data_IF_170259525997
#
_entry.id   IF_170259525997
#
_cell.length_a   1.000
_cell.length_b   1.000
_cell.length_c   1.000
_cell.angle_alpha   90.00
_cell.angle_beta   90.00
_cell.angle_gamma   90.00
#
_symmetry.space_group_name_H-M   'P 1'
#
loop_
_entity.id
_entity.type
_entity.pdbx_description
1 polymer ?
#
# COMPACT_ATOMS: atom_id res chain seq x y z
N UNK A 1 -41.66 27.82 -63.01
CA UNK A 1 -42.37 28.33 -62.06
C UNK A 1 -42.01 27.37 -60.55
N UNK A 2 -41.06 27.86 -59.84
CA UNK A 2 -40.99 29.34 -59.29
C UNK A 2 -41.61 29.47 -58.40
N UNK A 3 -41.46 29.57 -57.31
CA UNK A 3 -41.34 30.10 -55.85
C UNK A 3 -40.72 29.58 -54.57
N UNK A 4 -39.28 29.97 -54.58
CA UNK A 4 -38.36 30.07 -53.05
C UNK A 4 -38.96 30.95 -52.28
N UNK A 5 -38.54 31.10 -51.21
CA UNK A 5 -38.17 32.41 -50.12
C UNK A 5 -38.86 32.07 -49.24
N UNK A 6 -38.08 32.87 -47.97
CA UNK A 6 -37.13 33.52 -47.29
C UNK A 6 -37.08 33.10 -45.76
N UNK A 7 -35.98 33.19 -45.27
CA UNK A 7 -34.65 33.40 -44.42
C UNK A 7 -35.51 33.52 -42.75
N UNK A 8 -35.01 33.40 -41.75
CA UNK A 8 -34.44 34.50 -41.03
C UNK A 8 -33.30 33.62 -40.51
N UNK A 9 -32.13 34.45 -40.46
CA UNK A 9 -30.74 34.75 -39.67
C UNK A 9 -31.30 35.72 -38.52
N UNK A 10 -30.59 35.47 -37.90
CA UNK A 10 -30.30 36.14 -36.51
C UNK A 10 -28.62 35.82 -36.14
N UNK A 11 -27.92 36.86 -36.73
CA UNK A 11 -27.25 37.07 -35.91
C UNK A 11 -27.40 38.62 -35.30
N UNK A 12 -26.68 38.55 -33.90
CA UNK A 12 -26.32 39.85 -33.55
C UNK A 12 -25.76 39.32 -32.08
N UNK A 13 -24.16 40.06 -32.33
CA UNK A 13 -24.13 40.46 -30.83
C UNK A 13 -23.14 39.65 -29.59
N UNK A 14 -21.77 39.80 -29.96
CA UNK A 14 -20.54 39.36 -29.27
C UNK A 14 -20.99 40.45 -27.72
N UNK A 15 -21.14 39.70 -26.70
CA UNK A 15 -20.84 40.25 -25.66
C UNK A 15 -19.46 40.49 -25.03
N UNK A 16 -18.79 40.93 -24.42
CA UNK A 16 -17.13 40.63 -23.62
C UNK A 16 -18.06 40.35 -22.36
N UNK A 17 -18.33 39.36 -21.91
CA UNK A 17 -18.30 39.28 -19.97
C UNK A 17 -17.29 38.83 -19.42
N UNK A 18 -16.00 39.38 -19.32
CA UNK A 18 -15.07 39.33 -18.31
C UNK A 18 -15.48 38.24 -16.67
N UNK A 19 -15.15 36.91 -16.73
CA UNK A 19 -15.61 36.24 -16.13
C UNK A 19 -13.86 36.24 -15.55
N UNK A 20 -13.86 36.98 -14.03
CA UNK A 20 -12.91 36.88 -13.15
C UNK A 20 -12.84 35.66 -12.18
N UNK A 21 -11.82 34.66 -12.59
CA UNK A 21 -11.28 34.02 -11.33
C UNK A 21 -11.96 34.53 -9.74
N UNK A 22 -12.41 33.70 -9.21
CA UNK A 22 -12.01 33.83 -7.57
C UNK A 22 -10.56 33.34 -7.18
N UNK A 23 -10.08 34.24 -6.70
CA UNK A 23 -8.86 33.84 -6.01
C UNK A 23 -8.88 32.95 -4.63
N UNK A 24 -7.94 32.06 -4.88
CA UNK A 24 -7.13 30.82 -4.16
C UNK A 24 -7.83 31.28 -2.15
N UNK A 25 -8.67 29.96 -1.85
CA UNK A 25 -8.98 29.89 -0.40
C UNK A 25 -7.42 29.02 0.22
N UNK A 26 -6.77 29.69 0.35
CA UNK A 26 -5.64 28.97 1.27
C UNK A 26 -5.95 29.35 2.64
N UNK A 27 -7.13 28.22 2.93
CA UNK A 27 -6.86 27.62 4.85
C UNK A 27 -5.64 27.77 4.97
N UNK A 28 -4.65 28.31 5.76
CA UNK A 28 -3.78 27.82 6.57
C UNK A 28 -4.48 26.96 7.64
N UNK A 29 -3.83 25.71 8.00
CA UNK A 29 -3.79 24.88 9.02
C UNK A 29 -2.57 25.01 9.86
N UNK A 30 -2.50 25.55 10.77
CA UNK A 30 -1.51 25.38 11.69
C UNK A 30 -0.98 24.48 12.04
N UNK A 31 0.19 24.09 11.77
CA UNK A 31 1.64 23.74 12.90
C UNK A 31 1.77 24.10 13.86
N UNK A 32 1.18 23.14 14.85
CA UNK A 32 0.67 23.91 16.46
C UNK A 32 2.52 23.25 16.84
N UNK A 33 3.50 24.49 16.83
CA UNK A 33 4.76 24.63 17.21
C UNK A 33 4.61 23.91 19.34
N UNK A 34 4.35 23.17 19.87
CA UNK A 34 4.47 23.18 21.48
C UNK A 34 5.78 23.75 21.24
N UNK A 35 6.69 24.60 21.49
CA UNK A 35 7.60 25.09 22.45
C UNK A 35 7.61 24.96 23.67
N UNK A 36 7.59 24.06 24.54
CA UNK A 36 8.15 24.03 26.11
C UNK A 36 9.19 24.77 26.22
N UNK A 37 9.34 26.03 26.38
CA UNK A 37 10.59 26.89 26.64
C UNK A 37 10.73 26.47 28.65
N UNK A 38 11.57 25.58 29.05
CA UNK A 38 11.99 25.09 30.48
C UNK A 38 12.57 26.86 30.66
N UNK A 39 12.27 27.36 31.84
CA UNK A 39 12.80 28.49 32.36
C UNK A 39 14.18 27.84 33.35
N UNK A 40 15.20 27.86 33.33
CA UNK A 40 15.83 27.59 34.38
C UNK A 40 16.25 28.37 35.30
N UNK A 41 15.85 27.85 36.90
CA UNK A 41 16.13 28.55 37.84
C UNK A 41 17.30 27.68 38.49
N UNK A 42 18.18 28.95 38.54
CA UNK A 42 19.21 28.53 39.29
C UNK A 42 19.23 28.77 40.96
N UNK A 43 19.24 27.45 41.70
CA UNK A 43 18.98 27.61 43.11
C UNK A 43 20.41 26.95 43.62
N UNK A 44 21.11 27.51 43.97
CA UNK A 44 22.60 27.44 44.84
C UNK A 44 22.64 26.96 45.91
N UNK A 45 22.66 25.83 46.71
CA UNK A 45 22.74 25.20 48.04
C UNK A 45 24.07 24.77 47.68
N UNK A 46 24.95 24.60 49.16
CA UNK A 46 26.22 24.53 49.36
C UNK A 46 26.05 23.35 50.40
N UNK A 47 26.70 22.41 50.40
CA UNK A 47 26.50 21.18 51.32
C UNK A 47 27.98 20.37 50.75
N UNK A 48 28.49 20.47 52.09
CA UNK A 48 29.96 20.21 52.14
C UNK A 48 30.30 18.45 52.18
N UNK A 49 31.63 18.21 51.61
CA UNK A 49 32.03 16.80 51.40
C UNK A 49 31.94 15.96 52.86
N UNK A 50 31.59 14.18 52.32
CA UNK A 50 32.04 13.47 52.66
C UNK A 50 32.47 11.85 52.27
N UNK A 51 33.68 11.85 52.58
CA UNK A 51 34.02 10.56 51.73
C UNK A 51 32.74 9.57 52.21
N UNK A 52 32.53 8.42 51.27
CA UNK A 52 32.34 7.09 51.44
C UNK A 52 32.63 6.45 50.75
N UNK A 53 33.19 5.30 51.04
CA UNK A 53 33.84 3.87 50.31
C UNK A 53 32.67 3.20 49.69
N UNK A 54 32.21 3.28 48.72
CA UNK A 54 31.36 2.75 48.24
C UNK A 54 31.87 1.45 47.24
N UNK A 55 32.05 -0.18 47.51
CA UNK A 55 32.27 -1.00 46.78
C UNK A 55 31.52 -1.09 45.35
N UNK A 56 32.54 -0.53 44.74
CA UNK A 56 31.97 -0.81 42.95
C UNK A 56 31.88 -2.24 42.71
N UNK A 57 30.31 -2.78 43.20
CA UNK A 57 30.09 -3.71 42.50
C UNK A 57 30.02 -3.45 40.41
N UNK A 58 30.67 -4.69 39.97
CA UNK A 58 30.85 -4.48 38.43
C UNK A 58 29.21 -4.84 37.98
N UNK A 59 28.24 -3.79 37.68
CA UNK A 59 27.24 -4.29 37.01
C UNK A 59 27.68 -4.28 35.36
N UNK A 60 28.12 -5.61 34.78
CA UNK A 60 27.84 -6.13 33.55
C UNK A 60 26.77 -5.18 33.01
N UNK A 61 27.10 -3.66 32.54
CA UNK A 61 26.52 -3.60 31.58
C UNK A 61 25.80 -4.62 30.12
N UNK A 62 24.82 -4.67 30.58
CA UNK A 62 24.11 -5.54 29.38
C UNK A 62 24.01 -4.36 28.25
N UNK A 63 25.01 -4.71 26.64
CA UNK A 63 24.79 -4.10 25.89
C UNK A 63 23.47 -4.40 25.03
N UNK A 64 22.64 -3.00 25.37
CA UNK A 64 21.53 -2.93 24.79
C UNK A 64 21.63 -3.32 23.33
N UNK A 65 21.18 -4.66 22.78
CA UNK A 65 20.64 -5.22 22.02
C UNK A 65 20.13 -3.97 21.06
N UNK A 66 21.35 -3.50 19.79
CA UNK A 66 20.30 -2.65 18.78
C UNK A 66 19.04 -2.70 18.47
N UNK A 67 18.14 -1.95 19.03
CA UNK A 67 16.49 -2.22 18.67
C UNK A 67 16.12 -2.21 17.08
N UNK A 68 15.80 -3.41 16.52
CA UNK A 68 15.39 -2.81 14.73
C UNK A 68 14.28 -1.52 14.87
N UNK A 69 14.74 -1.15 12.93
CA UNK A 69 13.51 0.30 12.91
C UNK A 69 12.25 -0.38 13.04
N UNK A 70 11.26 0.28 14.06
CA UNK A 70 10.05 0.11 14.11
C UNK A 70 9.57 -0.77 15.04
N UNK A 71 10.33 -1.54 15.64
CA UNK A 71 10.43 -2.47 16.95
C UNK A 71 9.62 -1.78 18.34
N UNK A 72 9.87 -1.01 18.14
CA UNK A 72 9.05 0.14 19.30
C UNK A 72 7.69 0.30 19.00
N UNK A 73 7.37 0.00 17.96
CA UNK A 73 5.90 0.51 17.48
C UNK A 73 5.08 -0.82 16.92
N UNK A 74 5.94 -1.89 17.19
CA UNK A 74 5.07 -3.41 16.83
C UNK A 74 5.87 -4.00 15.53
N UNK A 75 5.63 -5.48 14.97
CA UNK A 75 6.13 -5.84 14.13
C UNK A 75 5.74 -5.27 12.86
N UNK A 76 4.51 -5.12 12.54
CA UNK A 76 4.08 -4.44 11.23
C UNK A 76 4.80 -3.16 11.02
N UNK A 77 5.73 -2.15 11.92
CA UNK A 77 6.38 -1.16 11.40
C UNK A 77 7.40 -1.76 11.01
N UNK A 78 8.32 -2.65 11.41
CA UNK A 78 9.60 -3.60 10.81
C UNK A 78 8.88 -3.85 9.65
N UNK A 79 8.12 -4.12 9.29
CA UNK A 79 7.65 -4.74 7.99
C UNK A 79 7.36 -3.64 6.78
N UNK A 80 6.59 -2.85 7.73
CA UNK A 80 6.85 -1.00 6.92
C UNK A 80 7.78 -0.69 6.87
N UNK A 81 9.10 -0.93 7.51
CA UNK A 81 10.59 -0.20 7.23
C UNK A 81 11.07 -0.81 6.20
N UNK A 82 10.88 -2.23 6.28
CA UNK A 82 11.70 -3.13 5.65
C UNK A 82 11.26 -2.70 3.91
N UNK A 83 9.77 -2.78 3.68
CA UNK A 83 9.00 -2.42 2.32
C UNK A 83 9.55 -1.18 1.62
N UNK A 84 9.20 -0.21 2.73
CA UNK A 84 9.40 1.13 2.32
C UNK A 84 10.82 1.34 1.48
N UNK A 85 11.76 0.62 1.75
CA UNK A 85 13.19 0.67 1.56
C UNK A 85 13.79 -0.51 -0.03
N UNK A 86 12.75 -0.91 0.13
CA UNK A 86 12.85 -1.49 -1.11
C UNK A 86 11.70 -0.92 -2.89
N UNK A 87 11.52 0.13 -2.55
CA UNK A 87 10.66 0.91 -3.28
C UNK A 87 11.47 1.49 -3.58
N UNK A 88 11.40 2.00 -5.14
CA UNK A 88 12.35 3.42 -5.55
C UNK A 88 11.93 4.52 -5.16
N UNK A 89 12.57 5.79 -5.25
CA UNK A 89 12.51 7.04 -5.04
C UNK A 89 11.33 7.40 -5.65
N UNK A 90 11.54 7.35 -6.65
CA UNK A 90 10.11 7.76 -7.44
C UNK A 90 8.40 6.89 -7.05
N UNK A 91 8.68 6.01 -6.62
CA UNK A 91 7.32 5.42 -6.19
C UNK A 91 7.19 5.74 -4.64
N UNK A 92 8.03 5.69 -3.89
CA UNK A 92 8.08 6.50 -2.36
C UNK A 92 9.57 7.19 -1.54
N UNK A 93 9.09 8.41 -1.24
CA UNK A 93 10.00 8.98 -0.46
C UNK A 93 10.79 8.50 0.53
N UNK A 94 10.38 6.92 0.91
CA UNK A 94 11.55 6.56 1.77
C UNK A 94 12.07 5.65 0.85
N UNK A 95 12.06 5.18 -0.16
CA UNK A 95 12.78 4.23 -1.35
C UNK A 95 14.28 4.49 -1.43
N UNK A 96 15.08 3.15 -1.42
CA UNK A 96 16.25 3.16 -2.00
C UNK A 96 16.39 2.39 -2.73
N UNK A 97 16.00 1.53 -3.58
CA UNK A 97 16.06 1.20 -4.86
C UNK A 97 16.89 2.00 -6.01
N UNK A 98 17.31 1.51 -6.99
CA UNK A 98 17.19 2.45 -8.51
C UNK A 98 16.32 1.50 -9.26
N UNK A 99 15.24 2.36 -10.09
CA UNK A 99 14.21 2.14 -11.27
C UNK A 99 15.81 1.18 -12.21
N UNK A 100 14.85 -0.65 -12.08
CA UNK A 100 15.32 -1.46 -13.15
C UNK A 100 14.53 -1.89 -14.21
N UNK A 101 13.61 -1.78 -13.77
CA UNK A 101 12.50 -1.94 -14.51
C UNK A 101 11.65 -1.10 -15.26
N UNK A 102 10.34 -1.01 -16.05
CA UNK A 102 9.46 0.24 -16.48
C UNK A 102 8.67 0.34 -15.37
N UNK A 103 7.77 -0.51 -14.52
CA UNK A 103 6.82 -0.28 -13.61
C UNK A 103 8.17 0.01 -12.20
N UNK A 104 8.61 0.30 -12.67
CA UNK A 104 9.31 1.11 -10.83
C UNK A 104 9.91 2.25 -11.13
N UNK A 105 9.53 2.78 -12.75
CA UNK A 105 9.60 4.01 -12.66
C UNK A 105 8.09 4.82 -12.44
N UNK A 106 8.22 6.09 -12.91
CA UNK A 106 7.17 7.25 -12.08
C UNK A 106 5.47 6.55 -13.17
N UNK A 107 4.48 6.50 -12.50
CA UNK A 107 3.11 5.99 -13.24
C UNK A 107 3.17 6.83 -14.47
N UNK A 108 2.87 8.03 -14.47
CA UNK A 108 2.99 9.19 -15.06
C UNK A 108 3.68 8.75 -16.49
N UNK A 109 4.82 8.35 -16.39
CA UNK A 109 5.43 8.02 -17.73
C UNK A 109 4.93 6.72 -18.50
N UNK A 110 4.02 5.87 -17.99
CA UNK A 110 3.81 4.41 -18.18
C UNK A 110 2.86 4.54 -19.27
N UNK A 111 2.43 3.68 -20.49
CA UNK A 111 1.56 3.58 -21.21
C UNK A 111 1.22 2.45 -21.66
N UNK A 112 0.30 2.39 -20.41
CA UNK A 112 -0.64 1.43 -20.14
C UNK A 112 -2.01 0.51 -21.33
N UNK A 113 -2.01 -0.17 -22.04
CA UNK A 113 -2.87 -0.62 -22.79
C UNK A 113 -4.06 -1.80 -21.65
N UNK A 114 -5.53 -1.43 -22.24
CA UNK A 114 -6.46 -2.20 -21.56
C UNK A 114 -6.47 -3.85 -21.81
N UNK A 115 -5.45 -4.39 -22.32
CA UNK A 115 -5.29 -5.94 -22.39
C UNK A 115 -4.13 -5.78 -21.67
N UNK A 116 -2.92 -5.13 -21.49
CA UNK A 116 -1.98 -5.21 -20.20
C UNK A 116 -3.10 -5.31 -18.81
N UNK A 117 -3.42 -4.65 -19.01
CA UNK A 117 -4.15 -3.98 -17.84
C UNK A 117 -5.60 -5.28 -17.06
N UNK A 118 -5.98 -6.23 -18.26
CA UNK A 118 -6.95 -7.09 -18.22
C UNK A 118 -6.17 -8.32 -17.69
N UNK A 119 -4.81 -8.37 -18.22
CA UNK A 119 -3.98 -9.99 -17.50
C UNK A 119 -3.70 -9.24 -15.93
N UNK A 120 -3.06 -7.76 -15.93
CA UNK A 120 -2.80 -7.45 -14.16
C UNK A 120 -4.01 -8.01 -13.59
N UNK A 121 -5.06 -7.53 -13.89
CA UNK A 121 -6.76 -7.86 -13.09
C UNK A 121 -7.23 -9.28 -12.70
N UNK A 122 -7.12 -9.71 -14.14
CA UNK A 122 -6.62 -11.81 -14.12
C UNK A 122 -6.06 -11.82 -13.03
N UNK A 123 -4.42 -11.87 -13.29
CA UNK A 123 -3.91 -12.54 -12.02
C UNK A 123 -3.79 -12.19 -10.60
N UNK A 124 -3.77 -11.06 -10.67
CA UNK A 124 -4.20 -10.59 -9.01
C UNK A 124 -5.45 -10.95 -8.32
N UNK A 125 -6.80 -10.89 -9.49
CA UNK A 125 -7.50 -12.44 -9.02
C UNK A 125 -7.63 -13.34 -8.42
N UNK A 126 -6.17 -14.10 -9.21
CA UNK A 126 -6.28 -15.09 -8.83
C UNK A 126 -4.85 -15.13 -7.33
N UNK A 127 -4.58 -14.26 -7.15
CA UNK A 127 -3.34 -14.11 -6.08
C UNK A 127 -3.98 -13.76 -5.00
N UNK A 128 -4.87 -12.58 -5.12
CA UNK A 128 -6.58 -12.73 -3.83
C UNK A 128 -6.97 -13.83 -3.63
N UNK A 129 -7.88 -14.83 -4.54
CA UNK A 129 -8.81 -15.88 -4.46
C UNK A 129 -7.62 -16.57 -3.55
N UNK A 130 -6.46 -17.15 -4.00
CA UNK A 130 -5.69 -17.92 -3.62
C UNK A 130 -5.26 -17.19 -1.90
N UNK A 131 -5.17 -15.90 -1.53
CA UNK A 131 -5.54 -15.77 -0.21
C UNK A 131 -6.29 -15.76 0.65
N UNK A 132 -7.46 -15.25 0.11
CA UNK A 132 -8.76 -15.70 0.90
C UNK A 132 -9.33 -17.27 0.87
N UNK A 133 -8.90 -18.16 -0.44
CA UNK A 133 -8.71 -19.48 0.24
C UNK A 133 -8.07 -20.18 0.94
N UNK A 134 -7.02 -19.84 1.31
CA UNK A 134 -5.57 -20.17 2.16
C UNK A 134 -6.61 -19.72 3.47
N UNK A 135 -6.74 -18.41 4.05
CA UNK A 135 -7.23 -18.33 5.27
C UNK A 135 -8.66 -18.39 5.83
N UNK A 136 -9.52 -18.84 5.11
CA UNK A 136 -10.53 -19.50 5.07
C UNK A 136 -9.97 -20.96 5.26
N UNK A 137 -9.17 -22.10 4.98
CA UNK A 137 -8.85 -23.60 5.34
C UNK A 137 -8.07 -23.31 6.47
N UNK A 138 -7.25 -22.24 6.75
CA UNK A 138 -6.36 -21.68 8.25
C UNK A 138 -5.45 -22.74 8.50
N UNK A 139 -4.76 -23.81 7.12
CA UNK A 139 -3.69 -24.94 7.62
C UNK A 139 -3.21 -24.55 8.86
N UNK A 140 -2.69 -23.09 9.41
CA UNK A 140 -2.29 -22.68 10.79
C UNK A 140 -3.56 -21.78 11.49
N UNK A 141 -3.03 -22.05 13.07
CA UNK A 141 -4.53 -21.54 13.48
C UNK A 141 -4.73 -19.91 13.83
N UNK A 142 -3.09 -19.34 13.12
CA UNK A 142 -3.37 -18.10 13.36
C UNK A 142 -4.21 -17.29 12.19
N UNK A 143 -4.36 -17.67 10.85
CA UNK A 143 -4.54 -17.80 9.83
C UNK A 143 -5.87 -17.08 9.73
N UNK A 144 -6.96 -17.73 10.87
CA UNK A 144 -8.14 -17.83 11.35
C UNK A 144 -8.58 -16.05 11.89
N UNK A 145 -7.48 -15.26 11.91
CA UNK A 145 -7.54 -14.18 12.90
C UNK A 145 -7.38 -13.15 11.28
N UNK A 146 -7.09 -13.53 10.30
CA UNK A 146 -7.36 -13.08 8.76
C UNK A 146 -8.24 -12.98 7.81
N UNK A 147 -9.52 -13.88 8.26
CA UNK A 147 -10.97 -13.99 7.43
C UNK A 147 -11.32 -12.83 8.20
N UNK A 148 -12.27 -12.28 6.63
CA UNK A 148 -13.23 -11.05 6.80
C UNK A 148 -12.87 -10.07 7.29
N UNK A 149 -11.55 -9.86 6.92
CA UNK A 149 -11.03 -8.47 7.38
C UNK A 149 -11.60 -7.03 6.84
N UNK A 150 -12.68 -7.25 5.68
CA UNK A 150 -12.99 -6.18 5.02
C UNK A 150 -11.68 -6.05 3.91
N UNK A 151 -10.63 -6.38 3.98
CA UNK A 151 -9.79 -5.94 2.89
C UNK A 151 -10.14 -6.79 1.62
N UNK A 152 -10.59 -8.22 1.41
CA UNK A 152 -10.90 -9.08 0.56
C UNK A 152 -11.05 -8.70 -0.76
N UNK A 153 -10.39 -8.89 -1.89
CA UNK A 153 -10.60 -7.93 -3.15
C UNK A 153 -11.20 -9.03 -4.33
N UNK A 154 -11.52 -10.49 -4.34
CA UNK A 154 -11.86 -11.52 -5.24
C UNK A 154 -13.27 -11.14 -5.76
N UNK A 155 -13.96 -10.62 -4.70
CA UNK A 155 -15.40 -10.08 -5.31
C UNK A 155 -15.30 -8.57 -6.02
N UNK A 156 -14.69 -7.91 -5.45
CA UNK A 156 -14.29 -6.57 -6.27
C UNK A 156 -13.83 -6.84 -7.42
N UNK A 157 -12.94 -7.93 -7.70
CA UNK A 157 -12.14 -7.83 -9.03
C UNK A 157 -13.04 -8.84 -9.73
N UNK A 158 -13.84 -9.33 -9.41
CA UNK A 158 -14.61 -10.52 -10.20
C UNK A 158 -15.80 -9.19 -10.90
N UNK A 159 -16.17 -8.42 -10.30
CA UNK A 159 -17.26 -7.20 -10.90
C UNK A 159 -16.52 -6.20 -11.66
N UNK A 160 -15.13 -5.86 -11.75
CA UNK A 160 -14.63 -5.17 -12.35
C UNK A 160 -14.32 -6.41 -13.73
N UNK A 161 -14.04 -7.09 -14.00
CA UNK A 161 -13.66 -8.06 -15.24
C UNK A 161 -15.16 -8.31 -15.74
N UNK A 162 -16.17 -8.54 -14.87
CA UNK A 162 -17.37 -8.62 -16.03
C UNK A 162 -18.14 -7.39 -16.51
N UNK A 163 -17.51 -6.07 -15.72
CA UNK A 163 -17.95 -4.85 -16.42
C UNK A 163 -16.80 -4.86 -17.74
N UNK A 164 -16.14 -5.12 -17.83
CA UNK A 164 -14.89 -5.60 -18.94
C UNK A 164 -15.64 -6.33 -19.68
N UNK A 165 -16.18 -7.43 -19.68
CA UNK A 165 -16.58 -8.16 -20.42
C UNK A 165 -17.95 -7.75 -21.19
N UNK A 166 -19.04 -7.01 -20.56
CA UNK A 166 -19.95 -6.06 -20.67
C UNK A 166 -19.66 -4.87 -21.58
N UNK A 167 -18.13 -4.36 -22.09
CA UNK A 167 -17.52 -3.33 -22.91
C UNK A 167 -17.29 -3.88 -23.88
N UNK A 168 -17.36 -5.32 -24.06
CA UNK A 168 -16.84 -6.40 -24.99
C UNK A 168 -15.53 -6.66 -25.04
N UNK A 169 -15.22 -6.39 -24.07
CA UNK A 169 -13.31 -6.91 -23.66
C UNK A 169 -13.43 -8.11 -23.47
N UNK A 170 -12.38 -9.51 -24.50
CA UNK A 170 -12.08 -10.97 -23.96
C UNK A 170 -11.40 -10.66 -22.86
N UNK A 171 -12.02 -11.50 -21.60
CA UNK A 171 -11.22 -11.59 -20.31
C UNK A 171 -9.85 -12.66 -20.15
N UNK A 172 -8.98 -12.33 -20.59
CA UNK A 172 -7.78 -13.17 -20.85
C UNK A 172 -7.57 -14.70 -19.51
N UNK A 173 -7.20 -15.82 -20.10
CA UNK A 173 -6.60 -16.81 -18.69
C UNK A 173 -5.80 -16.02 -17.93
N UNK A 174 -5.45 -16.76 -16.48
CA UNK A 174 -4.52 -16.64 -15.82
C UNK A 174 -2.73 -16.54 -16.41
N UNK A 175 -1.94 -15.29 -16.38
CA UNK A 175 -0.67 -15.69 -16.95
C UNK A 175 0.02 -16.20 -16.11
N UNK A 176 1.90 -16.47 -16.32
CA UNK A 176 2.97 -17.23 -15.67
C UNK A 176 3.08 -16.22 -14.53
N UNK A 177 2.96 -15.09 -14.06
CA UNK A 177 3.23 -14.24 -12.81
C UNK A 177 2.46 -14.63 -12.37
N UNK A 178 0.71 -14.81 -11.90
CA UNK A 178 -0.21 -15.04 -11.44
C UNK A 178 -0.23 -16.54 -10.65
N UNK A 179 -0.32 -17.35 -11.97
CA UNK A 179 0.19 -18.63 -11.70
C UNK A 179 1.31 -18.99 -10.92
N UNK A 180 2.64 -18.75 -11.03
CA UNK A 180 3.85 -18.41 -10.30
C UNK A 180 3.10 -18.26 -8.78
N UNK A 181 2.61 -16.79 -8.78
CA UNK A 181 2.56 -16.35 -7.58
C UNK A 181 1.47 -17.38 -6.28
N UNK A 182 0.16 -17.44 -7.00
CA UNK A 182 -0.26 -18.39 -6.74
C UNK A 182 0.19 -19.49 -5.80
N UNK A 183 0.71 -20.14 -6.41
CA UNK A 183 1.29 -21.35 -6.47
C UNK A 183 2.15 -21.04 -5.25
N UNK A 184 3.46 -20.34 -4.95
CA UNK A 184 4.32 -19.78 -4.38
C UNK A 184 3.74 -19.86 -2.74
N UNK A 185 2.60 -19.22 -2.52
CA UNK A 185 1.82 -18.66 -1.83
C UNK A 185 0.99 -20.08 -1.16
N UNK A 186 0.45 -21.19 -1.89
CA UNK A 186 -0.08 -22.17 -1.27
C UNK A 186 1.07 -23.18 -0.75
N UNK A 187 2.42 -23.00 -1.51
CA UNK A 187 3.26 -24.22 -0.76
C UNK A 187 3.48 -23.12 0.87
N UNK A 188 3.60 -21.85 0.61
CA UNK A 188 4.84 -21.46 1.88
C UNK A 188 3.05 -21.39 2.97
N UNK A 189 1.80 -21.26 2.63
CA UNK A 189 0.89 -21.18 3.29
C UNK A 189 0.36 -22.79 4.39
N UNK A 190 1.51 -23.50 3.77
CA UNK A 190 1.33 -25.02 4.64
C UNK A 190 2.38 -25.40 5.12
N UNK A 191 3.84 -24.48 5.14
CA UNK A 191 5.06 -24.99 5.48
C UNK A 191 5.50 -24.06 6.10
N UNK A 192 5.81 -22.66 5.68
CA UNK A 192 6.16 -21.45 6.24
C UNK A 192 5.16 -20.16 6.38
N UNK A 193 4.61 -20.37 7.74
CA UNK A 193 3.68 -19.21 8.09
C UNK A 193 3.89 -17.86 8.26
N UNK A 194 5.84 -17.95 8.74
CA UNK A 194 5.80 -16.87 8.89
C UNK A 194 6.36 -15.71 7.68
N UNK A 195 6.70 -16.48 6.45
CA UNK A 195 7.05 -15.88 5.10
C UNK A 195 5.32 -16.34 4.49
N UNK A 196 4.36 -16.51 4.40
CA UNK A 196 3.19 -16.31 3.87
C UNK A 196 2.94 -14.85 4.51
N UNK A 197 2.84 -15.09 6.15
CA UNK A 197 2.28 -13.80 6.82
C UNK A 197 3.15 -12.49 6.32
N UNK A 198 4.38 -12.59 5.65
CA UNK A 198 5.19 -11.47 4.67
C UNK A 198 4.19 -11.09 3.16
N UNK A 199 3.88 -11.80 3.10
CA UNK A 199 3.43 -11.97 1.69
C UNK A 199 1.66 -11.19 1.82
N UNK A 200 0.92 -12.18 2.60
CA UNK A 200 -0.55 -11.49 3.36
C UNK A 200 -0.04 -9.82 3.17
N UNK A 201 1.13 -9.47 4.27
CA UNK A 201 0.79 -7.59 4.36
C UNK A 201 1.05 -7.22 3.40
N UNK A 202 2.49 -7.81 2.53
CA UNK A 202 3.14 -6.49 1.48
C UNK A 202 1.73 -6.56 0.52
N UNK A 203 1.12 -7.91 0.03
CA UNK A 203 0.26 -7.83 -0.96
C UNK A 203 -1.15 -6.79 -0.80
N UNK A 204 -2.21 -6.53 0.51
CA UNK A 204 -2.74 -6.15 0.90
C UNK A 204 -2.34 -4.63 0.92
N UNK A 205 -1.36 -4.40 1.83
CA UNK A 205 -1.02 -2.89 2.36
C UNK A 205 -0.47 -1.94 0.93
N UNK A 206 0.73 -3.16 -0.11
CA UNK A 206 0.70 -2.73 -1.33
C UNK A 206 -0.64 -2.11 -2.04
N UNK A 207 -1.45 -2.91 -1.89
CA UNK A 207 -1.96 -2.32 -2.72
C UNK A 207 -3.37 -1.07 -2.06
N UNK A 208 -3.68 -0.95 -1.27
CA UNK A 208 -4.44 0.23 -0.54
C UNK A 208 -3.72 1.05 -0.46
N UNK A 209 -2.29 1.17 -0.27
CA UNK A 209 -1.45 2.06 -0.61
C UNK A 209 -1.66 2.58 -1.95
N UNK A 210 -0.14 2.43 -2.93
CA UNK A 210 0.41 2.52 -4.33
C UNK A 210 -0.64 2.02 -5.24
N UNK A 211 -1.04 1.02 -5.06
CA UNK A 211 -2.50 0.20 -5.38
C UNK A 211 -3.36 1.25 -6.40
N UNK A 212 -4.10 1.89 -5.35
CA UNK A 212 -4.89 2.91 -5.26
C UNK A 212 -4.04 4.32 -6.43
N UNK A 213 -2.95 4.89 -6.13
CA UNK A 213 -2.41 5.79 -7.10
C UNK A 213 -2.62 5.03 -8.46
N UNK A 214 -2.07 4.31 -8.43
CA UNK A 214 -1.82 3.45 -9.90
C UNK A 214 -3.15 3.29 -10.77
N UNK A 215 -4.27 2.65 -9.99
CA UNK A 215 -5.15 2.44 -10.44
C UNK A 215 -6.13 3.70 -10.77
N UNK A 216 -6.27 4.76 -9.86
CA UNK A 216 -6.37 5.93 -10.71
C UNK A 216 -5.59 6.72 -11.67
N UNK A 217 -4.51 6.26 -11.73
CA UNK A 217 -3.44 6.50 -13.48
C UNK A 217 -3.90 5.77 -14.17
N UNK A 218 -3.95 4.47 -14.30
CA UNK A 218 -4.50 3.47 -15.34
C UNK A 218 -5.73 3.95 -15.95
N UNK A 219 -6.86 4.41 -14.99
CA UNK A 219 -7.97 4.39 -15.41
C UNK A 219 -8.32 5.78 -16.14
N UNK A 220 -7.84 6.62 -15.77
CA UNK A 220 -7.45 7.84 -16.71
C UNK A 220 -7.00 8.04 -17.70
N UNK A 221 -5.80 7.05 -18.09
CA UNK A 221 -5.22 6.91 -19.46
C UNK A 221 -6.24 5.87 -20.15
N UNK A 222 -6.54 4.87 -19.97
CA UNK A 222 -6.83 3.93 -20.94
C UNK A 222 -8.74 3.45 -20.32
N UNK A 223 -9.30 4.19 -19.49
CA UNK A 223 -10.56 3.70 -19.11
C UNK A 223 -12.03 4.96 -18.94
N UNK A 224 -11.47 5.99 -19.35
CA UNK A 224 -12.31 7.81 -19.51
C UNK A 224 -13.17 7.79 -17.40
N UNK A 225 -11.25 7.59 -16.81
CA UNK A 225 -12.08 7.94 -15.47
C UNK A 225 -12.88 6.63 -15.17
N UNK A 226 -12.73 5.68 -15.24
CA UNK A 226 -13.37 4.64 -14.29
C UNK A 226 -12.77 4.21 -12.87
N UNK A 227 -14.23 4.56 -11.97
CA UNK A 227 -13.69 4.04 -11.08
C UNK A 227 -14.06 2.61 -10.42
N UNK A 228 -12.82 1.77 -11.02
CA UNK A 228 -13.37 0.35 -10.37
C UNK A 228 -13.43 0.13 -9.12
N UNK A 229 -14.20 -0.98 -8.84
CA UNK A 229 -14.80 -1.61 -7.49
C UNK A 229 -13.25 -2.05 -6.68
N UNK A 230 -12.19 -2.99 -7.50
CA UNK A 230 -11.08 -2.96 -6.65
C UNK A 230 -10.99 -2.23 -5.83
N UNK A 231 -10.41 -1.33 -6.61
CA UNK A 231 -9.84 -0.10 -5.35
C UNK A 231 -10.91 1.10 -4.77
N UNK A 232 -11.99 0.81 -4.28
CA UNK A 232 -12.99 0.76 -3.08
C UNK A 232 -13.33 -0.28 -2.14
N UNK A 233 -13.92 0.06 -0.98
CA UNK A 233 -13.95 -0.73 0.28
C UNK A 233 -15.55 -0.21 0.33
N UNK A 234 -15.49 -1.12 1.16
CA UNK A 234 -17.24 -1.30 1.98
C UNK A 234 -16.75 -0.53 3.29
N UNK A 235 -16.72 0.60 3.66
CA UNK A 235 -15.89 1.20 5.41
C UNK A 235 -15.09 1.64 5.15
N UNK A 236 -14.50 2.45 6.35
CA UNK A 236 -13.31 3.31 6.33
C UNK A 236 -11.91 2.61 6.08
N UNK A 237 -11.41 2.50 5.07
CA UNK A 237 -10.34 2.14 4.97
C UNK A 237 -9.01 2.44 5.94
N UNK A 238 -8.92 3.34 6.88
CA UNK A 238 -7.50 3.30 7.42
C UNK A 238 -7.85 2.37 9.02
N UNK A 239 -9.45 2.08 9.40
CA UNK A 239 -10.16 1.26 10.13
C UNK A 239 -9.73 0.04 9.70
N UNK A 240 -10.22 -0.07 8.34
CA UNK A 240 -9.60 -1.50 8.47
C UNK A 240 -8.60 -1.80 7.90
N UNK A 241 -7.30 -1.12 8.13
CA UNK A 241 -6.39 -1.57 7.98
C UNK A 241 -5.45 -1.45 9.71
N UNK A 242 -6.21 -0.02 10.20
CA UNK A 242 -5.63 -0.46 11.25
C UNK A 242 -5.71 -1.88 11.92
N UNK A 243 -6.92 -2.18 12.10
CA UNK A 243 -8.02 -3.68 12.60
C UNK A 243 -6.35 -4.86 12.08
N UNK A 244 -6.02 -4.72 10.44
CA UNK A 244 -5.39 -5.65 10.13
C UNK A 244 -4.10 -5.68 11.10
N UNK A 245 -3.67 -4.25 10.84
CA UNK A 245 -2.24 -3.78 11.46
C UNK A 245 -2.03 -4.52 13.39
N UNK A 246 -3.10 -4.62 14.02
CA UNK A 246 -3.44 -5.04 15.08
C UNK A 246 -3.06 -6.55 15.46
N UNK A 247 -4.11 -7.18 14.34
CA UNK A 247 -3.86 -8.70 14.17
C UNK A 247 -2.29 -9.31 13.67
N UNK A 248 -2.26 -8.64 12.76
CA UNK A 248 -1.00 -8.53 12.29
C UNK A 248 -0.09 -8.73 13.67
N UNK A 249 0.31 -7.48 14.76
CA UNK A 249 1.18 -7.84 15.40
C UNK A 249 0.61 -8.61 16.46
N UNK A 250 -0.26 -8.82 16.85
CA UNK A 250 -0.93 -10.00 18.16
C UNK A 250 -0.09 -11.32 17.41
N UNK A 251 -0.42 -11.66 16.47
CA UNK A 251 -0.18 -13.17 15.90
C UNK A 251 1.46 -13.12 16.11
N UNK A 252 2.22 -12.14 15.93
CA UNK A 252 3.66 -11.75 15.81
C UNK A 252 4.49 -11.89 17.22
N UNK A 253 3.41 -11.28 18.07
CA UNK A 253 4.36 -11.63 19.82
C UNK A 253 4.41 -12.82 20.28
N UNK A 254 3.97 -13.89 19.28
CA UNK A 254 4.38 -15.27 20.31
C UNK A 254 5.81 -15.74 19.06
N UNK A 255 6.01 -14.62 18.04
CA UNK A 255 7.13 -15.10 17.51
C UNK A 255 8.22 -15.05 18.20
N UNK A 256 9.58 -16.33 18.02
CA UNK A 256 10.99 -15.06 18.08
C UNK A 256 11.47 -14.09 17.07
N UNK A 257 12.47 -13.99 17.03
CA UNK A 257 13.45 -12.80 16.95
C UNK A 257 14.03 -13.44 15.47
N UNK A 258 14.09 -14.79 15.36
CA UNK A 258 14.62 -15.70 14.14
C UNK A 258 13.08 -15.66 13.02
N UNK A 259 12.42 -16.07 13.81
CA UNK A 259 10.56 -16.13 12.99
C UNK A 259 10.42 -15.07 12.34
N UNK A 260 10.49 -13.55 13.46
CA UNK A 260 10.30 -11.76 12.64
C UNK A 260 11.43 -11.84 11.46
N UNK A 261 12.61 -12.35 11.70
CA UNK A 261 13.82 -11.78 10.99
C UNK A 261 13.18 -12.62 9.31
N UNK A 262 13.04 -13.90 9.68
CA UNK A 262 12.70 -15.01 8.44
C UNK A 262 11.38 -14.29 7.80
N UNK A 263 10.64 -13.80 8.28
CA UNK A 263 9.41 -13.14 7.64
C UNK A 263 10.10 -11.70 6.70
N UNK A 264 10.76 -11.10 7.69
CA UNK A 264 11.04 -9.75 7.40
C UNK A 264 12.09 -10.14 5.60
N UNK A 265 13.28 -10.96 5.62
CA UNK A 265 14.06 -10.91 3.77
C UNK A 265 12.66 -12.00 3.65
N UNK A 266 11.65 -12.73 3.67
CA UNK A 266 11.03 -12.47 2.66
C UNK A 266 10.35 -11.84 2.08
N UNK A 267 10.35 -10.65 2.43
CA UNK A 267 10.07 -9.17 1.96
C UNK A 267 10.16 -8.80 0.08
N UNK A 268 11.42 -9.13 0.17
CA UNK A 268 12.03 -9.25 -1.65
C UNK A 268 11.43 -10.01 -2.22
N UNK A 269 11.54 -11.32 -2.00
CA UNK A 269 10.13 -11.85 -2.69
C UNK A 269 9.04 -11.60 -3.02
N UNK A 270 8.45 -11.34 -2.29
CA UNK A 270 6.99 -10.44 -2.29
C UNK A 270 7.20 -9.67 -3.50
N UNK A 271 8.24 -8.42 -3.30
CA UNK A 271 8.46 -7.53 -4.10
C UNK A 271 8.29 -7.97 -5.56
N UNK A 272 9.68 -8.63 -5.85
CA UNK A 272 9.50 -9.60 -7.01
C UNK A 272 8.16 -9.88 -7.83
N UNK A 273 7.42 -11.01 -6.97
CA UNK A 273 6.62 -11.39 -7.34
C UNK A 273 5.27 -10.59 -7.83
N UNK A 274 5.41 -9.79 -7.05
CA UNK A 274 3.96 -8.76 -7.33
C UNK A 274 4.94 -7.70 -8.58
N UNK A 275 5.92 -7.00 -8.48
CA UNK A 275 6.80 -6.61 -9.81
C UNK A 275 6.15 -7.37 -11.08
N UNK A 276 6.21 -8.18 -10.80
CA UNK A 276 6.15 -9.54 -12.14
C UNK A 276 4.66 -9.32 -12.75
N UNK A 277 3.68 -9.20 -11.89
CA UNK A 277 2.11 -9.16 -11.93
C UNK A 277 2.35 -7.63 -12.42
N UNK A 278 2.68 -6.73 -11.73
CA UNK A 278 2.51 -5.25 -11.64
C UNK A 278 2.61 -4.69 -13.58
N UNK A 279 3.89 -5.71 -13.85
CA UNK A 279 4.67 -5.10 -15.20
C UNK A 279 3.44 -5.41 -16.46
N UNK A 280 2.73 -6.77 -16.31
CA UNK A 280 1.38 -6.75 -16.92
C UNK A 280 1.05 -5.37 -17.56
N UNK A 281 0.63 -4.48 -17.04
CA UNK A 281 -0.24 -3.15 -17.41
C UNK A 281 0.68 -3.06 -18.29
N UNK A 282 1.76 -2.96 -18.72
CA UNK A 282 2.91 -2.26 -19.23
C UNK A 282 2.83 -3.18 -20.68
N UNK A 283 2.20 -4.32 -20.55
CA UNK A 283 2.60 -5.48 -21.57
C UNK A 283 1.73 -5.70 -22.95
#
# INVERSE_FOLDING_TARGET
MASLTPVSQSQLLFNKTQFKLPPNLRSGLLLNKFSVSFRRMSFRVPTKAAAASGVVSATTAEKAKKRYPGEAKGFVEEMRFVAMKLHTRDQAKEGEKEVKEPQEGPVAKWEPTVDGYLKFLVDSKLVYDTLEEIVEKAPFPSYNEFRNTGLERSEKLAKDLEWFKEQGYAIPEPSTPGVTYAEYLKELSEKDPQAFICHFYNIYFAHSAGGRMIGKKVAEMILDKKDLEFYKWDGELPQLLQNVREKLNKVAESWTREEKNHCLEETEKSFKHSGEILRLILS
#
